data_IF_922515114963
#
_entry.id   IF_922515114963
#
_cell.length_a   1.000
_cell.length_b   1.000
_cell.length_c   1.000
_cell.angle_alpha   90.00
_cell.angle_beta   90.00
_cell.angle_gamma   90.00
#
_symmetry.space_group_name_H-M   'P 1'
#
loop_
_entity.id
_entity.type
_entity.pdbx_description
1 polymer ?
#
# COMPACT_ATOMS: atom_id res chain seq x y z
N UNK A 1 -49.07 -45.70 -3.36
CA UNK A 1 -48.73 -44.86 -4.46
C UNK A 1 -47.97 -43.78 -3.37
N UNK A 2 -47.36 -43.47 -2.31
CA UNK A 2 -47.52 -42.65 -1.51
C UNK A 2 -45.76 -42.19 -1.34
N UNK A 3 -44.80 -43.15 -1.30
CA UNK A 3 -43.47 -42.63 -1.07
C UNK A 3 -42.72 -41.47 -2.09
N UNK A 4 -43.41 -41.24 -3.17
CA UNK A 4 -42.44 -40.64 -4.41
C UNK A 4 -42.20 -38.94 -3.98
N UNK A 5 -43.10 -38.57 -3.68
CA UNK A 5 -43.51 -36.85 -3.35
C UNK A 5 -42.29 -36.82 -1.88
N UNK A 6 -42.14 -36.91 -0.99
CA UNK A 6 -41.10 -36.57 0.13
C UNK A 6 -39.58 -36.63 -0.30
N UNK A 7 -39.03 -37.56 -0.76
CA UNK A 7 -38.22 -37.75 -1.63
C UNK A 7 -37.87 -36.73 -2.92
N UNK A 8 -38.77 -36.10 -3.67
CA UNK A 8 -38.72 -34.96 -4.32
C UNK A 8 -38.18 -34.01 -3.87
N UNK A 9 -39.08 -33.39 -2.78
CA UNK A 9 -38.53 -32.16 -1.58
C UNK A 9 -37.41 -32.06 -0.86
N UNK A 10 -37.48 -33.33 -0.70
CA UNK A 10 -35.74 -33.33 -0.28
C UNK A 10 -34.92 -32.95 -1.46
N UNK A 11 -34.95 -33.81 -2.39
CA UNK A 11 -33.81 -33.57 -3.78
C UNK A 11 -33.68 -32.37 -4.10
N UNK A 12 -35.03 -31.46 -4.26
CA UNK A 12 -35.47 -29.66 -4.07
C UNK A 12 -34.61 -29.29 -3.71
N UNK A 13 -34.79 -29.28 -1.88
CA UNK A 13 -34.09 -28.50 -0.84
C UNK A 13 -32.11 -28.57 -1.25
N UNK A 14 -32.11 -30.00 -1.41
CA UNK A 14 -30.86 -30.12 -1.12
C UNK A 14 -29.90 -29.46 -2.90
N UNK A 15 -30.69 -29.32 -3.65
CA UNK A 15 -30.72 -28.66 -4.76
C UNK A 15 -29.93 -27.62 -4.88
N UNK A 16 -31.01 -26.77 -4.24
CA UNK A 16 -31.24 -25.46 -3.62
C UNK A 16 -30.02 -24.52 -2.78
N UNK A 17 -29.80 -25.39 -1.81
CA UNK A 17 -28.68 -25.79 -1.07
C UNK A 17 -27.41 -25.66 -1.58
N UNK A 18 -27.34 -26.74 -2.52
CA UNK A 18 -25.57 -26.72 -3.17
C UNK A 18 -25.56 -25.80 -3.82
N UNK A 19 -26.94 -25.48 -4.63
CA UNK A 19 -26.67 -23.93 -5.84
C UNK A 19 -26.30 -22.78 -4.94
N UNK A 20 -27.35 -22.69 -3.71
CA UNK A 20 -26.25 -21.47 -2.98
C UNK A 20 -25.10 -21.52 -2.26
N UNK A 21 -24.35 -22.66 -2.05
CA UNK A 21 -23.04 -22.36 -1.20
C UNK A 21 -22.58 -22.38 -2.43
N UNK A 22 -22.92 -22.47 -3.90
CA UNK A 22 -21.59 -22.83 -5.23
C UNK A 22 -21.37 -21.04 -5.23
N UNK A 23 -23.02 -20.21 -5.40
CA UNK A 23 -22.86 -19.14 -5.56
C UNK A 23 -22.06 -17.82 -4.11
N UNK A 24 -22.30 -18.88 -2.89
CA UNK A 24 -20.95 -18.21 -1.65
C UNK A 24 -19.90 -17.89 -2.30
N UNK A 25 -19.72 -19.36 -2.55
CA UNK A 25 -17.86 -19.41 -3.27
C UNK A 25 -17.70 -19.01 -4.35
N UNK A 26 -18.22 -18.57 -5.28
CA UNK A 26 -17.64 -18.15 -6.51
C UNK A 26 -17.90 -16.51 -6.07
N UNK A 27 -18.91 -16.03 -4.93
CA UNK A 27 -18.69 -14.70 -4.79
C UNK A 27 -17.34 -14.02 -3.97
N UNK A 28 -17.31 -15.28 -2.81
CA UNK A 28 -15.65 -15.22 -2.04
C UNK A 28 -14.78 -14.31 -3.22
N UNK A 29 -14.78 -15.62 -4.25
CA UNK A 29 -13.75 -15.82 -5.12
C UNK A 29 -13.86 -14.38 -5.58
N UNK A 30 -15.14 -13.52 -6.76
CA UNK A 30 -15.09 -12.46 -7.19
C UNK A 30 -14.42 -11.55 -6.47
N UNK A 31 -14.81 -11.62 -4.92
CA UNK A 31 -14.28 -10.51 -4.12
C UNK A 31 -12.89 -10.44 -4.26
N UNK A 32 -12.79 -11.59 -3.54
CA UNK A 32 -11.39 -11.63 -3.62
C UNK A 32 -10.33 -11.06 -4.91
N UNK A 33 -10.93 -11.70 -6.36
CA UNK A 33 -10.43 -10.94 -7.49
C UNK A 33 -10.30 -9.60 -7.45
N UNK A 34 -11.78 -9.47 -7.26
CA UNK A 34 -11.93 -7.67 -7.92
C UNK A 34 -10.48 -6.88 -6.47
N UNK A 35 -10.38 -7.11 -5.51
CA UNK A 35 -9.51 -6.76 -4.74
C UNK A 35 -7.95 -6.42 -5.30
N UNK A 36 -7.71 -8.16 -5.46
CA UNK A 36 -6.50 -8.42 -5.94
C UNK A 36 -6.15 -7.76 -6.95
N UNK A 37 -6.96 -7.28 -8.09
CA UNK A 37 -7.39 -6.66 -9.61
C UNK A 37 -6.67 -5.43 -9.09
N UNK A 38 -6.76 -4.80 -8.13
CA UNK A 38 -6.64 -3.44 -7.77
C UNK A 38 -4.97 -3.14 -7.40
N UNK A 39 -4.05 -4.09 -6.69
CA UNK A 39 -2.88 -4.26 -6.52
C UNK A 39 -2.19 -4.70 -7.60
N UNK A 40 -2.38 -5.49 -8.27
CA UNK A 40 -1.87 -6.36 -9.78
C UNK A 40 -1.76 -5.18 -10.94
N UNK A 41 -3.25 -3.92 -10.92
CA UNK A 41 -3.18 -3.01 -11.89
C UNK A 41 -2.38 -1.74 -11.34
N UNK A 42 -1.78 -1.67 -10.09
CA UNK A 42 -1.59 -0.28 -9.77
C UNK A 42 -0.63 0.21 -10.11
N UNK A 43 -0.36 1.26 -10.15
CA UNK A 43 0.66 2.34 -11.11
C UNK A 43 1.45 2.74 -10.45
N UNK A 44 0.88 3.17 -8.73
CA UNK A 44 1.25 3.98 -7.73
C UNK A 44 2.22 2.36 -7.29
N UNK A 45 1.72 1.50 -7.05
CA UNK A 45 2.60 0.39 -6.37
C UNK A 45 3.70 0.35 -7.15
N UNK A 46 3.96 -0.16 -8.31
CA UNK A 46 4.68 -0.29 -9.68
C UNK A 46 5.62 0.82 -9.58
N UNK A 47 5.60 2.09 -9.57
CA UNK A 47 6.12 3.23 -9.83
C UNK A 47 6.81 4.02 -8.77
N UNK A 48 6.22 3.84 -7.33
CA UNK A 48 6.32 4.54 -6.09
C UNK A 48 6.86 4.01 -5.20
N UNK A 49 6.74 2.50 -5.44
CA UNK A 49 7.30 1.58 -4.19
C UNK A 49 8.05 0.43 -4.70
N UNK A 50 8.55 -0.20 -3.45
CA UNK A 50 9.68 -1.31 -3.71
C UNK A 50 8.78 -2.74 -3.70
N UNK A 51 7.03 -2.31 -3.36
CA UNK A 51 6.47 -3.79 -2.52
C UNK A 51 5.91 -4.54 -4.20
N UNK A 52 6.23 -5.69 -4.09
CA UNK A 52 5.72 -6.33 -5.30
C UNK A 52 3.96 -6.63 -4.84
N UNK A 53 2.83 -6.61 -5.76
CA UNK A 53 1.65 -6.71 -5.77
C UNK A 53 1.06 -7.49 -4.77
N UNK A 54 1.59 -8.76 -4.48
CA UNK A 54 0.79 -9.87 -4.20
C UNK A 54 1.36 -9.69 -2.42
N UNK A 55 2.23 -8.99 -2.13
CA UNK A 55 2.98 -8.43 -0.68
C UNK A 55 2.21 -7.52 -0.20
N UNK A 56 1.82 -6.21 -1.01
CA UNK A 56 1.15 -5.17 -0.93
C UNK A 56 -0.28 -5.61 -0.58
N UNK A 57 -0.71 -6.09 -1.66
CA UNK A 57 -2.16 -7.05 -1.00
C UNK A 57 -2.44 -7.97 -0.03
N UNK A 58 -1.25 -8.54 0.52
CA UNK A 58 -1.17 -8.64 1.97
C UNK A 58 -1.39 -8.13 3.04
N UNK A 59 -0.35 -7.28 3.22
CA UNK A 59 -0.73 -6.06 3.60
C UNK A 59 -1.36 -4.91 3.99
N UNK A 60 -2.06 -4.54 3.14
CA UNK A 60 -2.88 -3.48 2.60
C UNK A 60 -4.27 -3.74 2.20
N UNK A 61 -4.25 -5.40 1.52
CA UNK A 61 -6.19 -5.50 1.14
C UNK A 61 -6.64 -5.45 2.25
N UNK A 62 -6.64 -5.44 3.35
CA UNK A 62 -7.94 -5.80 4.29
C UNK A 62 -8.25 -4.77 4.71
N UNK A 63 -7.66 -3.29 3.80
CA UNK A 63 -8.23 -2.23 3.60
C UNK A 63 -9.20 -2.15 2.22
N UNK A 64 -9.64 -2.72 1.42
CA UNK A 64 -10.58 -2.39 0.44
C UNK A 64 -11.83 -3.76 0.92
N UNK A 65 -12.62 -3.06 0.83
CA UNK A 65 -14.33 -4.10 1.38
C UNK A 65 -15.01 -3.54 -0.49
N UNK A 66 -15.49 -4.97 -0.74
CA UNK A 66 -16.36 -4.86 -1.59
C UNK A 66 -17.80 -4.60 -1.61
N UNK A 67 -18.56 -3.54 -1.87
CA UNK A 67 -19.94 -3.15 -1.55
C UNK A 67 -20.39 -3.39 -2.89
N UNK A 68 -21.97 -4.08 -2.79
CA UNK A 68 -22.64 -4.15 -3.82
C UNK A 68 -23.37 -2.93 -3.75
N UNK A 69 -23.15 -1.88 -5.15
CA UNK A 69 -24.18 -1.10 -5.17
C UNK A 69 -25.09 -1.27 -6.06
N UNK A 70 -26.33 -1.00 -6.39
CA UNK A 70 -27.59 -1.42 -7.56
C UNK A 70 -27.42 -2.32 -8.67
N UNK A 71 -26.73 -3.53 -7.73
CA UNK A 71 -26.40 -4.75 -8.32
C UNK A 71 -25.35 -4.86 -8.70
N UNK A 72 -23.90 -3.80 -8.80
CA UNK A 72 -22.71 -3.50 -9.13
C UNK A 72 -21.98 -3.98 -8.08
N UNK A 73 -21.22 -4.49 -8.12
CA UNK A 73 -19.62 -5.02 -7.08
C UNK A 73 -18.91 -3.64 -7.29
N UNK A 74 -18.73 -2.89 -6.24
CA UNK A 74 -17.40 -1.62 -6.34
C UNK A 74 -16.48 -1.96 -5.37
N UNK A 75 -15.68 -1.99 -5.61
CA UNK A 75 -14.47 -2.06 -4.48
C UNK A 75 -14.49 -0.25 -3.48
N UNK A 76 -14.49 -0.44 -2.52
CA UNK A 76 -14.08 0.54 -1.42
C UNK A 76 -12.95 0.71 -0.18
N UNK A 77 -12.07 1.54 -0.29
CA UNK A 77 -11.06 1.78 0.93
C UNK A 77 -12.16 2.34 2.02
N UNK A 78 -11.32 1.69 2.92
CA UNK A 78 -11.69 2.27 4.54
C UNK A 78 -10.23 2.08 4.98
N UNK A 79 -10.63 2.67 6.20
CA UNK A 79 -9.20 3.44 7.04
C UNK A 79 -9.99 3.69 8.39
N UNK A 80 -9.75 2.81 9.71
CA UNK A 80 -10.51 2.73 10.78
C UNK A 80 -11.34 2.70 10.62
N UNK A 81 -12.25 1.73 9.67
CA UNK A 81 -13.64 1.60 9.58
C UNK A 81 -14.30 2.30 8.65
N UNK A 82 -13.61 3.83 8.20
CA UNK A 82 -14.46 5.08 7.39
C UNK A 82 -14.09 4.90 6.07
N UNK A 83 -14.77 5.05 5.33
CA UNK A 83 -14.59 5.05 3.79
C UNK A 83 -13.54 6.23 3.52
N UNK A 84 -12.35 5.77 2.71
CA UNK A 84 -11.44 7.03 1.96
C UNK A 84 -12.62 7.75 0.96
N UNK A 85 -12.29 9.10 1.15
CA UNK A 85 -13.10 10.11 0.14
C UNK A 85 -12.32 10.66 -0.72
N UNK A 86 -12.45 10.58 -1.90
CA UNK A 86 -11.60 11.48 -2.93
C UNK A 86 -11.34 12.74 -2.67
N UNK A 87 -9.96 13.68 -2.50
CA UNK A 87 -9.35 14.68 -2.61
C UNK A 87 -9.79 15.04 -3.70
N UNK A 88 -9.62 14.89 -5.13
CA UNK A 88 -9.48 15.15 -6.18
C UNK A 88 -10.75 15.44 -7.01
N UNK A 89 -11.61 14.25 -6.45
CA UNK A 89 -13.17 14.83 -6.64
C UNK A 89 -14.20 14.29 -4.90
N UNK A 90 -14.69 15.45 -4.49
CA UNK A 90 -15.26 15.70 -3.32
C UNK A 90 -16.60 15.00 -3.05
N UNK A 91 -17.00 14.41 -2.05
CA UNK A 91 -18.54 13.25 -1.99
C UNK A 91 -18.47 12.29 -2.46
N UNK A 92 -17.26 11.61 -3.64
CA UNK A 92 -17.02 10.38 -3.88
C UNK A 92 -15.99 9.34 -3.20
N UNK A 93 -16.16 8.09 -3.31
CA UNK A 93 -15.20 7.21 -2.92
C UNK A 93 -13.65 7.74 -3.68
N UNK A 94 -12.96 7.30 -3.12
CA UNK A 94 -11.11 7.82 -3.52
C UNK A 94 -11.13 6.58 -4.40
N UNK A 95 -10.52 6.72 -5.54
CA UNK A 95 -10.38 5.84 -6.29
C UNK A 95 -9.46 5.03 -6.11
N UNK A 96 -9.17 3.70 -6.61
CA UNK A 96 -8.08 2.75 -6.27
C UNK A 96 -7.09 3.46 -6.02
N UNK A 97 -5.66 3.95 -6.63
CA UNK A 97 -4.83 4.40 -6.63
C UNK A 97 -4.09 5.51 -5.19
N UNK A 98 -5.86 6.61 -5.50
CA UNK A 98 -5.73 7.71 -4.53
C UNK A 98 -6.17 7.03 -2.91
N UNK A 99 -6.67 5.64 -3.23
CA UNK A 99 -6.83 4.85 -1.42
C UNK A 99 -5.31 4.58 -1.22
N UNK A 100 -5.11 3.29 -2.01
CA UNK A 100 -3.52 2.79 -1.85
C UNK A 100 -2.06 4.02 -1.43
N UNK A 101 -2.37 5.03 -1.69
CA UNK A 101 -1.56 6.26 -1.62
C UNK A 101 -1.52 6.91 0.13
N UNK A 102 -2.99 7.17 0.34
CA UNK A 102 -3.84 7.64 1.44
C UNK A 102 -3.67 6.27 2.26
N UNK A 103 -3.39 5.25 2.17
CA UNK A 103 -3.36 4.20 3.27
C UNK A 103 -1.84 3.71 3.36
N UNK A 104 -0.71 3.79 2.19
CA UNK A 104 0.19 3.56 2.65
C UNK A 104 1.12 5.24 2.99
N UNK A 105 0.71 6.33 2.94
CA UNK A 105 0.92 7.73 3.64
C UNK A 105 0.69 7.40 5.39
N UNK A 106 -0.71 6.50 5.80
CA UNK A 106 -0.32 6.62 7.74
C UNK A 106 0.45 4.81 8.03
N UNK A 107 1.06 4.16 7.11
CA UNK A 107 1.99 3.19 7.45
C UNK A 107 2.98 3.60 8.34
N UNK A 108 3.24 3.40 8.98
CA UNK A 108 4.47 3.53 9.83
C UNK A 108 5.85 3.66 9.84
N UNK A 109 6.33 2.42 8.56
CA UNK A 109 7.22 2.12 8.34
C UNK A 109 7.04 2.63 6.45
N UNK A 110 6.03 3.55 6.15
CA UNK A 110 6.06 4.25 4.44
C UNK A 110 7.30 4.42 4.03
N UNK A 111 8.84 5.05 5.07
CA UNK A 111 9.75 5.29 4.46
C UNK A 111 10.86 3.86 3.94
N UNK A 112 10.00 3.18 4.55
CA UNK A 112 10.95 1.26 4.07
C UNK A 112 10.65 1.15 2.32
N UNK A 113 8.94 0.77 2.09
CA UNK A 113 8.66 0.60 1.43
C UNK A 113 8.34 1.72 0.11
N UNK A 114 8.60 3.10 0.11
CA UNK A 114 8.43 3.96 -1.06
C UNK A 114 9.57 3.87 -1.45
N UNK A 115 9.93 4.14 -2.96
CA UNK A 115 10.48 4.66 -3.82
C UNK A 115 11.27 5.87 -3.23
N UNK A 116 13.11 6.24 -2.75
CA UNK A 116 13.31 7.30 -3.06
C UNK A 116 13.25 8.04 -4.45
N UNK A 117 13.08 9.13 -4.15
CA UNK A 117 12.58 10.26 -5.63
C UNK A 117 14.32 10.00 -5.96
N UNK A 118 14.01 9.69 -7.46
CA UNK A 118 15.16 9.19 -8.09
C UNK A 118 16.11 10.60 -7.71
N UNK A 119 16.91 10.86 -7.54
CA UNK A 119 17.62 11.74 -6.32
C UNK A 119 18.20 11.21 -4.95
N UNK A 120 19.20 9.85 -4.94
CA UNK A 120 20.09 9.74 -3.68
C UNK A 120 19.80 8.72 -3.13
N UNK A 121 20.52 7.41 -2.89
CA UNK A 121 20.62 6.87 -2.03
C UNK A 121 22.60 6.78 -1.79
N UNK A 122 21.92 7.70 -0.34
CA UNK A 122 22.77 8.34 0.72
C UNK A 122 22.65 8.72 1.40
N UNK A 123 22.81 7.78 3.09
CA UNK A 123 22.98 8.28 4.06
C UNK A 123 21.80 8.69 4.74
N UNK A 124 21.49 8.41 5.45
CA UNK A 124 20.64 8.63 7.17
C UNK A 124 21.79 9.46 8.17
N UNK A 125 22.27 10.51 7.94
CA UNK A 125 23.78 10.69 9.09
C UNK A 125 22.40 11.71 9.90
N UNK A 126 21.64 10.85 11.09
CA UNK A 126 21.30 11.60 12.11
C UNK A 126 22.40 11.88 13.29
N UNK A 127 22.93 13.05 12.30
CA UNK A 127 23.79 14.37 13.14
C UNK A 127 23.26 15.86 13.24
N UNK A 128 22.87 16.49 13.68
CA UNK A 128 22.99 17.68 14.26
C UNK A 128 24.30 19.21 13.29
N UNK A 129 23.54 18.89 11.85
CA UNK A 129 24.70 19.61 11.37
C UNK A 129 24.25 21.26 11.41
N UNK A 130 25.12 22.74 11.12
CA UNK A 130 24.27 23.56 10.55
C UNK A 130 24.00 23.97 9.27
N UNK A 131 23.35 24.65 8.77
CA UNK A 131 22.99 24.73 7.19
C UNK A 131 23.57 25.38 6.49
N UNK A 132 24.16 24.92 5.90
CA UNK A 132 25.49 25.55 4.43
C UNK A 132 26.77 25.23 4.58
N UNK A 133 27.32 24.38 5.46
CA UNK A 133 28.86 24.46 5.71
C UNK A 133 29.28 23.10 4.91
N UNK A 134 30.41 22.92 4.33
CA UNK A 134 30.81 21.40 3.75
C UNK A 134 31.24 20.65 4.15
N UNK A 135 30.56 19.84 3.74
CA UNK A 135 30.93 18.49 4.67
C UNK A 135 32.09 17.47 3.63
N UNK A 136 33.60 16.97 4.62
CA UNK A 136 34.68 16.34 4.10
C UNK A 136 34.62 14.77 4.54
N UNK A 137 34.50 13.90 3.90
CA UNK A 137 35.06 12.23 4.02
C UNK A 137 36.01 12.26 5.13
N UNK A 138 36.19 11.85 6.10
CA UNK A 138 37.30 11.70 6.93
C UNK A 138 38.45 10.65 6.13
N UNK A 139 38.28 9.70 5.26
CA UNK A 139 38.95 9.34 4.60
C UNK A 139 39.54 10.10 3.20
N UNK A 140 39.30 11.48 3.05
CA UNK A 140 40.37 12.06 2.35
C UNK A 140 41.11 12.74 3.31
N UNK A 141 42.15 12.28 3.09
CA UNK A 141 43.58 13.17 4.06
C UNK A 141 43.60 14.23 3.44
N UNK A 142 43.82 14.02 1.69
CA UNK A 142 43.93 15.39 1.06
C UNK A 142 43.12 16.83 1.69
N UNK A 143 41.45 16.60 1.04
CA UNK A 143 40.68 17.57 1.84
C UNK A 143 40.76 17.60 3.30
N UNK A 144 41.29 16.92 4.35
CA UNK A 144 41.32 17.79 5.69
C UNK A 144 42.77 18.49 5.81
N UNK A 145 43.21 18.40 5.24
CA UNK A 145 44.80 19.04 4.92
C UNK A 145 44.34 20.57 4.47
N UNK A 146 44.01 20.90 3.31
CA UNK A 146 43.66 21.92 2.28
C UNK A 146 42.78 22.69 3.47
N UNK A 147 41.73 22.53 4.13
CA UNK A 147 40.69 22.90 4.76
C UNK A 147 40.61 23.11 6.43
N UNK A 148 41.98 22.72 7.03
CA UNK A 148 42.37 22.33 8.48
C UNK A 148 41.89 23.90 9.04
N UNK A 149 42.61 25.12 8.32
CA UNK A 149 41.70 26.41 9.46
C UNK A 149 40.12 26.36 9.24
N UNK A 150 39.45 26.08 8.33
CA UNK A 150 38.13 26.45 7.91
C UNK A 150 37.52 25.49 9.10
N UNK A 151 37.97 23.94 9.14
CA UNK A 151 37.86 22.90 10.25
C UNK A 151 37.81 23.44 11.93
N UNK A 152 38.80 24.31 11.78
CA UNK A 152 38.96 24.50 12.89
C UNK A 152 38.10 25.53 13.57
N UNK A 153 37.80 26.83 12.47
CA UNK A 153 36.92 28.24 12.09
C UNK A 153 35.11 27.08 12.47
N UNK A 154 35.12 25.80 12.88
CA UNK A 154 33.72 25.17 12.20
C UNK A 154 33.01 25.57 11.09
N UNK A 155 33.21 25.70 9.87
CA UNK A 155 32.88 26.55 8.74
C UNK A 155 32.99 24.72 7.68
N UNK A 156 33.61 24.19 8.36
CA UNK A 156 33.39 22.62 7.10
C UNK A 156 33.55 21.82 8.57
N UNK A 157 33.12 20.91 8.22
CA UNK A 157 32.74 19.27 9.21
C UNK A 157 33.49 18.01 8.16
N UNK A 158 33.98 17.29 9.17
CA UNK A 158 34.41 16.16 8.64
C UNK A 158 33.49 14.81 9.25
N UNK A 159 32.60 14.16 8.45
CA UNK A 159 31.94 13.69 8.46
C UNK A 159 32.49 12.33 9.24
N UNK A 160 31.61 12.47 10.31
CA UNK A 160 31.18 11.04 11.42
C UNK A 160 30.72 9.82 10.73
N UNK A 161 31.49 8.56 10.76
CA UNK A 161 30.86 7.28 10.59
C UNK A 161 29.12 7.04 11.21
#
# INVERSE_FOLDING_TARGET
>A
MTERFPNLEKALADSKKDSADRLAAKEASIRTLLVKGIFDSSAFLKDKTVLPSDVAYASFGRHFEVKEENGELRVVATMNGQPIFSRSAPGTFAVSEEALEAIIDKYPMKDRILKAPDGGSGSHPNAAYAPGAKIIPKGDMSAFGTNLEAIAKGEVTVAAQ
#
